data_IF_182551222621
#
_entry.id   IF_182551222621
#
_cell.length_a   1.000
_cell.length_b   1.000
_cell.length_c   1.000
_cell.angle_alpha   90.00
_cell.angle_beta   90.00
_cell.angle_gamma   90.00
#
_symmetry.space_group_name_H-M   'P 1'
#
loop_
_entity.id
_entity.type
_entity.pdbx_description
1 polymer ?
#
# COMPACT_ATOMS: atom_id res chain seq x y z
N UNK A 1 -11.30 -7.99 -16.30
CA UNK A 1 -12.10 -6.83 -17.19
C UNK A 1 -12.20 -7.85 -18.38
N UNK A 2 -10.80 -7.80 -19.51
CA UNK A 2 -10.69 -8.65 -20.53
C UNK A 2 -11.58 -9.50 -20.79
N UNK A 3 -11.91 -10.97 -20.18
CA UNK A 3 -13.00 -11.93 -20.01
C UNK A 3 -14.29 -11.17 -19.71
N UNK A 4 -14.41 -9.71 -19.64
CA UNK A 4 -16.03 -9.52 -19.52
C UNK A 4 -16.04 -8.46 -20.68
N UNK A 5 -15.23 -8.44 -21.49
CA UNK A 5 -15.87 -7.70 -23.01
C UNK A 5 -15.22 -5.71 -22.23
N UNK A 6 -14.94 -5.57 -21.29
CA UNK A 6 -15.11 -3.98 -20.36
C UNK A 6 -13.30 -3.36 -21.69
N UNK A 7 -13.74 -2.43 -22.37
CA UNK A 7 -12.48 -1.59 -23.48
C UNK A 7 -11.12 -1.73 -21.58
N UNK A 8 -10.52 -1.72 -22.38
CA UNK A 8 -8.70 -1.28 -22.43
C UNK A 8 -8.15 -0.54 -22.78
N UNK A 9 -7.41 0.29 -21.72
CA UNK A 9 -6.59 1.30 -22.49
C UNK A 9 -5.41 1.78 -21.46
N UNK A 10 -3.79 2.20 -21.48
CA UNK A 10 -3.31 2.76 -20.72
C UNK A 10 -3.46 4.24 -20.23
N UNK A 11 -2.35 5.14 -19.30
CA UNK A 11 -2.77 6.04 -19.26
C UNK A 11 -2.20 6.52 -20.01
N UNK A 12 -1.40 6.42 -20.90
CA UNK A 12 -0.02 7.01 -22.31
C UNK A 12 -1.84 7.28 -23.42
N UNK A 13 -2.91 6.00 -23.76
CA UNK A 13 -4.21 6.36 -24.14
C UNK A 13 -4.83 7.56 -24.36
N UNK A 14 -4.51 8.02 -23.11
CA UNK A 14 -5.65 9.23 -22.31
C UNK A 14 -5.03 10.61 -22.43
N UNK A 15 -5.56 11.47 -23.52
CA UNK A 15 -5.01 13.15 -23.41
C UNK A 15 -5.46 13.49 -21.99
N UNK A 16 -6.30 13.15 -21.61
CA UNK A 16 -6.75 14.62 -19.86
C UNK A 16 -6.57 13.32 -18.78
N UNK A 17 -7.56 13.59 -17.97
CA UNK A 17 -7.14 13.24 -16.34
C UNK A 17 -8.62 12.06 -16.94
N UNK A 18 -8.51 10.95 -16.14
CA UNK A 18 -9.24 10.09 -15.83
C UNK A 18 -10.36 10.88 -15.02
N UNK A 19 -12.02 10.53 -15.16
CA UNK A 19 -13.00 11.33 -14.39
C UNK A 19 -13.27 10.56 -13.26
N UNK A 20 -13.23 9.48 -13.08
CA UNK A 20 -13.22 8.62 -11.79
C UNK A 20 -12.20 6.78 -11.79
N UNK A 21 -11.64 6.99 -10.81
CA UNK A 21 -10.90 5.84 -10.30
C UNK A 21 -11.89 5.28 -9.25
N UNK A 22 -11.54 3.99 -9.38
CA UNK A 22 -12.52 3.21 -7.88
C UNK A 22 -11.48 2.30 -7.95
N UNK A 23 -11.08 1.56 -6.12
CA UNK A 23 -10.46 0.69 -6.09
C UNK A 23 -10.38 0.71 -4.24
N UNK A 24 -9.96 -0.77 -3.96
CA UNK A 24 -10.15 -0.67 -2.83
C UNK A 24 -9.21 -0.57 -1.75
N UNK A 25 -9.49 -0.63 -0.53
CA UNK A 25 -8.39 -0.12 0.52
C UNK A 25 -8.00 -1.15 1.50
N UNK A 26 -6.49 -1.63 2.36
CA UNK A 26 -6.52 -2.49 2.99
C UNK A 26 -6.51 -1.52 4.78
N UNK A 27 -6.47 -0.62 4.53
CA UNK A 27 -7.25 0.26 6.11
C UNK A 27 -7.19 1.54 5.31
N UNK A 28 -8.47 2.19 5.68
CA UNK A 28 -9.21 3.66 6.13
C UNK A 28 -9.04 4.26 7.16
N UNK A 29 -8.12 5.78 7.56
CA UNK A 29 -8.25 6.37 8.45
C UNK A 29 -9.14 7.75 8.33
N UNK A 30 -10.69 7.98 8.70
CA UNK A 30 -11.08 8.87 9.05
C UNK A 30 -10.82 9.68 9.87
N UNK A 31 -10.96 11.16 9.72
CA UNK A 31 -11.81 11.76 9.10
C UNK A 31 -10.68 12.18 7.56
N UNK A 32 -9.39 12.06 7.63
CA UNK A 32 -8.61 12.39 6.27
C UNK A 32 -8.59 11.41 5.06
N UNK A 33 -9.57 10.42 5.53
CA UNK A 33 -9.20 9.91 4.30
C UNK A 33 -7.87 9.01 4.03
N UNK A 34 -6.89 8.84 5.10
CA UNK A 34 -5.65 8.37 4.52
C UNK A 34 -5.75 6.92 4.40
N UNK A 35 -5.06 6.44 3.12
CA UNK A 35 -5.51 5.24 3.05
C UNK A 35 -4.37 4.20 3.59
N UNK A 36 -4.08 2.98 3.95
CA UNK A 36 -3.32 1.71 3.36
C UNK A 36 -3.36 1.01 2.51
N UNK A 37 -2.68 0.76 1.18
CA UNK A 37 -2.89 -0.33 -0.06
C UNK A 37 -1.89 -1.07 -0.12
N UNK A 38 -2.23 -1.73 -1.05
CA UNK A 38 -1.23 -2.64 -1.88
C UNK A 38 -0.89 -3.73 -1.30
N UNK A 39 -1.43 -4.50 -0.35
CA UNK A 39 -1.11 -5.88 0.32
C UNK A 39 -1.33 -6.53 -1.35
N UNK A 40 -2.38 -6.78 -1.89
CA UNK A 40 -2.15 -7.02 -3.36
C UNK A 40 -0.77 -6.87 -4.29
N UNK A 41 -0.18 -6.17 -3.63
CA UNK A 41 0.67 -6.01 -4.44
C UNK A 41 0.88 -5.18 -6.14
N UNK A 42 -0.35 -4.33 -6.16
CA UNK A 42 -0.51 -3.67 -6.59
C UNK A 42 0.47 -2.26 -6.79
N UNK A 43 0.32 -1.68 -5.65
CA UNK A 43 0.17 0.02 -5.03
C UNK A 43 0.53 0.95 -6.40
N UNK A 44 1.77 1.14 -6.75
CA UNK A 44 2.20 1.36 -7.90
C UNK A 44 1.33 1.64 -8.66
N UNK A 45 1.21 1.08 -9.64
CA UNK A 45 -0.11 1.16 -10.01
C UNK A 45 -1.45 1.88 -9.99
N UNK A 46 -1.99 0.90 -8.89
CA UNK A 46 -2.57 1.88 -8.22
C UNK A 46 -2.70 3.43 -7.70
N UNK A 47 -1.46 3.82 -7.27
CA UNK A 47 -1.63 5.29 -6.76
C UNK A 47 -1.49 6.07 -8.28
N UNK A 48 -0.54 5.47 -9.33
CA UNK A 48 -0.79 6.67 -10.55
C UNK A 48 -2.37 6.63 -11.11
N UNK A 49 -2.81 5.66 -11.42
CA UNK A 49 -3.97 5.86 -11.54
C UNK A 49 -5.24 6.51 -10.61
N UNK A 50 -5.27 6.58 -9.62
CA UNK A 50 -5.85 7.40 -8.47
C UNK A 50 -4.88 8.44 -8.25
N UNK A 51 -3.61 8.86 -8.83
CA UNK A 51 -3.39 10.44 -9.05
C UNK A 51 -3.73 11.05 -10.16
N UNK A 52 -4.18 9.90 -11.45
CA UNK A 52 -4.63 10.79 -12.72
C UNK A 52 -5.92 10.75 -12.78
N UNK A 53 -6.78 11.12 -11.37
CA UNK A 53 -8.06 10.79 -11.15
C UNK A 53 -8.83 12.23 -10.77
N UNK A 54 -9.65 12.59 -11.66
CA UNK A 54 -10.61 14.18 -11.25
C UNK A 54 -11.32 13.31 -9.78
N UNK A 55 -11.67 12.43 -9.52
CA UNK A 55 -12.55 11.29 -8.46
C UNK A 55 -11.71 10.57 -8.12
N UNK A 56 -11.30 10.28 -6.87
CA UNK A 56 -10.99 8.50 -6.77
C UNK A 56 -11.46 8.30 -5.48
N UNK A 57 -12.12 7.25 -5.41
CA UNK A 57 -13.17 6.62 -5.20
C UNK A 57 -12.94 5.27 -4.34
N UNK A 58 -12.86 4.90 -3.32
CA UNK A 58 -12.57 3.87 -2.40
C UNK A 58 -14.01 3.41 -2.20
N UNK A 59 -14.02 2.04 -2.30
CA UNK A 59 -15.01 1.17 -1.76
C UNK A 59 -14.25 -0.20 -1.33
N UNK A 60 -15.37 -0.10 0.05
CA UNK A 60 -14.57 -1.26 1.08
C UNK A 60 -15.55 -1.68 2.02
N UNK A 61 -15.15 -2.54 3.09
CA UNK A 61 -16.36 -3.29 3.64
C UNK A 61 -15.47 -2.35 5.16
N UNK A 62 -16.85 -2.38 6.05
CA UNK A 62 -16.11 -1.79 7.70
C UNK A 62 -15.52 -2.46 8.09
N UNK A 63 -14.71 -3.33 8.04
CA UNK A 63 -13.72 -3.93 8.77
C UNK A 63 -12.44 -3.67 7.97
N UNK A 64 -12.22 -2.32 7.24
CA UNK A 64 -11.09 -1.70 6.85
C UNK A 64 -10.91 -0.27 7.34
N UNK A 65 -12.41 0.27 8.32
CA UNK A 65 -11.86 1.76 8.61
C UNK A 65 -11.45 1.26 9.91
N UNK A 66 -10.39 2.05 10.09
CA UNK A 66 -9.52 1.97 11.32
C UNK A 66 -9.33 3.28 12.36
N UNK A 67 -9.03 3.45 13.46
CA UNK A 67 -9.15 4.34 14.57
C UNK A 67 -7.66 4.66 15.10
N UNK A 68 -7.17 5.99 15.48
CA UNK A 68 -6.02 6.79 16.06
C UNK A 68 -4.81 6.89 14.92
N UNK A 69 -4.88 5.81 13.83
CA UNK A 69 -3.72 5.35 12.82
C UNK A 69 -3.67 4.22 12.37
N UNK A 70 -2.52 4.41 11.47
CA UNK A 70 -3.00 2.85 10.60
C UNK A 70 -1.88 1.55 11.57
N UNK A 71 -1.71 0.45 10.43
CA UNK A 71 -1.05 -0.54 11.13
C UNK A 71 -1.66 -1.69 11.99
N UNK A 72 -2.74 -1.70 12.47
CA UNK A 72 -3.95 -2.59 13.31
C UNK A 72 -4.25 -3.78 12.73
N UNK A 73 -4.60 -3.95 11.58
CA UNK A 73 -4.92 -5.22 10.43
C UNK A 73 -3.83 -5.93 9.61
N UNK A 74 -2.68 -5.27 9.61
CA UNK A 74 -1.18 -5.83 8.91
C UNK A 74 -0.14 -4.89 8.67
N UNK A 75 0.72 -5.43 7.44
CA UNK A 75 1.51 -4.83 7.00
C UNK A 75 1.24 -3.30 6.13
N UNK A 76 2.32 -2.68 6.23
CA UNK A 76 2.24 -1.10 5.12
C UNK A 76 3.62 -1.95 4.20
N UNK A 77 3.04 -1.91 2.90
CA UNK A 77 3.56 -2.51 1.65
C UNK A 77 4.80 -0.97 1.45
N UNK A 78 5.76 -1.69 1.28
CA UNK A 78 6.62 -0.73 0.52
C UNK A 78 7.38 -1.47 -0.71
N UNK A 79 7.22 -0.92 -1.82
CA UNK A 79 7.86 -1.03 -3.00
C UNK A 79 9.07 -0.58 -3.28
N UNK A 80 10.56 -1.68 -3.73
CA UNK A 80 12.06 -1.48 -4.02
C UNK A 80 12.24 -2.24 -4.62
N UNK A 81 12.98 -1.27 -5.42
CA UNK A 81 13.81 -2.24 -7.02
C UNK A 81 14.65 -3.21 -6.08
N UNK A 82 15.16 -4.30 -7.16
CA UNK A 82 15.94 -5.50 -6.83
C UNK A 82 16.86 -5.37 -6.02
N UNK A 83 18.07 -4.66 -7.07
CA UNK A 83 19.13 -4.21 -6.61
C UNK A 83 19.41 -3.70 -5.31
N UNK A 84 19.98 -4.69 -4.37
CA UNK A 84 20.55 -4.05 -2.83
C UNK A 84 19.27 -3.90 -2.32
N UNK A 85 17.63 -4.62 -2.87
CA UNK A 85 16.65 -4.73 -1.78
C UNK A 85 16.83 -4.95 -0.20
N UNK A 86 18.03 -6.09 0.02
CA UNK A 86 17.75 -6.35 1.61
C UNK A 86 19.01 -5.60 2.22
N UNK A 87 19.78 -4.78 1.25
CA UNK A 87 20.11 -3.63 2.29
C UNK A 87 18.93 -1.81 2.45
N UNK A 88 18.48 -2.35 1.51
CA UNK A 88 17.05 -0.83 1.57
C UNK A 88 16.35 -1.54 2.38
N UNK A 89 15.81 -2.61 3.04
CA UNK A 89 14.90 -3.47 3.65
C UNK A 89 15.26 -3.28 5.58
N UNK A 90 17.11 -3.07 5.15
CA UNK A 90 17.77 -2.53 6.55
C UNK A 90 17.48 -0.90 6.84
N UNK A 91 17.87 -0.34 6.04
CA UNK A 91 17.48 1.20 6.04
C UNK A 91 15.66 1.88 6.58
N UNK A 92 14.80 0.97 5.80
CA UNK A 92 13.38 1.07 6.32
C UNK A 92 12.90 0.84 7.57
N UNK A 93 13.52 -0.58 7.96
CA UNK A 93 13.59 -1.20 9.26
C UNK A 93 14.77 0.15 10.29
N UNK A 94 15.15 0.91 9.44
CA UNK A 94 16.25 1.83 10.55
C UNK A 94 15.42 3.26 10.77
N UNK A 95 14.58 3.27 10.20
CA UNK A 95 13.76 4.65 9.85
C UNK A 95 13.60 5.22 11.69
N UNK A 96 13.40 6.46 11.82
CA UNK A 96 13.41 7.08 13.05
C UNK A 96 11.56 6.70 13.69
N UNK A 97 10.56 7.12 12.40
CA UNK A 97 9.34 6.66 12.63
C UNK A 97 9.16 4.99 12.65
N UNK A 98 9.82 4.50 11.65
CA UNK A 98 9.40 2.99 12.00
C UNK A 98 10.03 2.17 13.06
N UNK A 99 11.25 2.65 13.82
CA UNK A 99 11.29 2.13 15.27
C UNK A 99 10.79 2.52 16.00
N UNK A 100 10.05 4.00 16.04
CA UNK A 100 9.21 4.28 17.06
C UNK A 100 7.70 3.86 17.29
N UNK A 101 7.14 2.97 16.48
CA UNK A 101 7.04 2.30 16.34
C UNK A 101 6.43 1.11 16.27
N UNK A 102 7.82 0.45 16.36
CA UNK A 102 8.63 -0.92 16.71
C UNK A 102 7.78 -1.81 15.70
N UNK A 103 8.29 -1.55 14.72
CA UNK A 103 8.18 -1.76 13.39
C UNK A 103 9.28 -2.52 13.08
N UNK A 104 8.71 -3.89 11.75
CA UNK A 104 9.54 -4.80 11.82
C UNK A 104 9.61 -5.17 10.50
N UNK A 105 10.14 -5.55 9.79
CA UNK A 105 10.56 -5.56 8.07
C UNK A 105 11.00 -6.83 7.30
N UNK A 106 9.64 -7.14 6.15
CA UNK A 106 9.94 -8.58 5.97
C UNK A 106 9.77 -8.66 4.51
N UNK A 107 10.32 -9.39 3.56
CA UNK A 107 9.82 -9.43 2.23
C UNK A 107 8.54 -10.11 2.30
N UNK A 108 7.98 -9.35 1.34
CA UNK A 108 7.06 -10.53 0.43
C UNK A 108 7.10 -11.53 0.08
N UNK A 109 6.14 -12.75 0.74
CA UNK A 109 6.76 -13.59 0.02
C UNK A 109 5.56 -14.25 -1.78
N UNK A 110 5.99 -14.69 -2.57
CA UNK A 110 5.39 -15.04 -3.64
C UNK A 110 4.51 -16.07 -3.26
N UNK A 111 3.34 -16.27 -3.69
CA UNK A 111 1.97 -17.86 -3.78
C UNK A 111 3.25 -19.02 -4.20
N UNK A 112 3.17 -19.78 -2.97
CA UNK A 112 3.83 -21.49 -3.41
C UNK A 112 4.98 -21.43 -2.53
N UNK A 113 5.58 -19.82 -1.82
CA UNK A 113 7.46 -20.12 -1.39
C UNK A 113 7.42 -20.84 -0.34
N UNK A 114 8.48 -21.62 -0.25
CA UNK A 114 8.38 -22.51 1.59
C UNK A 114 8.22 -22.25 1.99
N UNK A 115 7.65 -22.53 2.90
CA UNK A 115 8.14 -21.83 4.48
C UNK A 115 9.73 -22.74 5.15
N UNK A 116 10.69 -22.36 3.82
CA UNK A 116 12.23 -22.98 4.84
C UNK A 116 12.37 -22.53 5.55
N UNK A 117 12.50 -23.44 6.57
CA UNK A 117 13.66 -23.24 7.74
C UNK A 117 14.53 -22.11 7.83
N UNK A 118 14.88 -21.42 8.74
CA UNK A 118 16.12 -20.07 8.48
C UNK A 118 17.47 -21.27 9.15
N UNK A 119 17.94 -21.43 7.71
CA UNK A 119 19.40 -21.83 7.68
C UNK A 119 20.20 -20.87 8.54
N UNK A 120 20.84 -20.91 9.39
CA UNK A 120 21.98 -20.80 9.94
C UNK A 120 22.17 -19.12 9.87
N UNK A 121 21.22 -18.36 10.62
CA UNK A 121 20.81 -17.14 11.13
C UNK A 121 20.81 -16.18 10.29
N UNK A 122 20.53 -16.68 8.73
CA UNK A 122 19.89 -15.46 8.24
C UNK A 122 18.57 -14.93 8.45
N UNK A 123 18.36 -13.63 8.32
CA UNK A 123 17.22 -12.67 8.45
C UNK A 123 16.36 -12.85 7.46
N UNK A 124 16.97 -13.11 6.10
CA UNK A 124 15.83 -12.94 5.00
C UNK A 124 15.80 -13.75 4.38
N UNK A 125 14.72 -13.82 3.65
CA UNK A 125 14.18 -15.05 2.69
C UNK A 125 15.33 -15.13 1.35
N UNK A 126 15.28 -16.29 0.69
CA UNK A 126 15.96 -16.04 -0.53
C UNK A 126 15.30 -15.50 -1.49
N UNK A 127 15.92 -14.77 -2.48
CA UNK A 127 15.71 -13.99 -3.06
C UNK A 127 13.99 -15.13 -4.66
N UNK A 128 13.78 -16.40 -4.87
CA UNK A 128 13.39 -17.24 -5.49
C UNK A 128 12.32 -17.25 -4.76
N UNK A 129 11.57 -16.82 -3.82
CA UNK A 129 10.74 -16.83 -2.67
C UNK A 129 10.46 -15.78 -2.22
N UNK A 130 10.29 -14.34 -2.84
CA UNK A 130 10.05 -13.32 -3.20
C UNK A 130 9.48 -12.89 -4.01
N UNK A 131 7.98 -12.03 -3.51
CA UNK A 131 6.79 -11.69 -4.62
C UNK A 131 7.67 -10.28 -5.06
N UNK A 132 7.39 -10.63 -6.60
CA UNK A 132 7.65 -9.45 -7.78
C UNK A 132 6.44 -8.73 -8.25
N UNK A 133 6.44 -7.76 -8.33
CA UNK A 133 5.56 -7.00 -9.07
C UNK A 133 5.20 -6.95 -10.49
N UNK A 134 4.19 -6.71 -10.69
CA UNK A 134 4.24 -5.89 -12.26
C UNK A 134 5.30 -5.41 -12.85
N UNK A 135 5.77 -4.45 -12.28
CA UNK A 135 6.94 -3.59 -12.45
C UNK A 135 8.49 -4.29 -12.62
N UNK A 136 8.76 -5.65 -12.03
CA UNK A 136 9.67 -6.62 -11.50
C UNK A 136 10.37 -5.73 -10.24
N UNK A 137 9.12 -5.05 -9.51
CA UNK A 137 10.15 -5.04 -8.09
C UNK A 137 9.78 -5.79 -7.24
N UNK A 138 10.65 -5.87 -5.71
CA UNK A 138 9.92 -6.55 -4.74
C UNK A 138 9.21 -5.38 -3.60
N UNK A 139 8.58 -6.31 -2.89
CA UNK A 139 7.81 -5.54 -1.67
C UNK A 139 8.16 -5.80 -0.72
N UNK A 140 8.83 -4.77 0.41
CA UNK A 140 8.58 -4.69 1.70
C UNK A 140 7.37 -4.68 2.55
N UNK A 141 7.03 -5.88 3.36
CA UNK A 141 6.10 -5.36 4.33
C UNK A 141 6.55 -4.65 5.75
N UNK A 142 6.19 -4.17 6.16
CA UNK A 142 6.36 -3.10 7.24
C UNK A 142 5.18 -3.23 8.34
N UNK A 143 5.53 -4.45 9.81
CA UNK A 143 4.39 -4.64 10.48
C UNK A 143 4.85 -3.74 11.58
N UNK A 144 3.91 -3.43 12.51
CA UNK A 144 4.21 -2.37 13.65
C UNK A 144 3.74 -3.02 14.55
N UNK A 145 4.19 -2.98 16.01
CA UNK A 145 3.59 -3.17 17.11
C UNK A 145 2.60 -2.49 17.79
N UNK A 146 2.71 -0.99 17.55
CA UNK A 146 1.75 0.36 17.63
C UNK A 146 1.19 0.47 16.42
N UNK A 147 0.61 1.42 17.04
CA UNK A 147 -0.18 2.40 16.08
C UNK A 147 0.47 3.22 15.26
N UNK A 148 0.25 3.58 13.84
CA UNK A 148 1.33 4.79 13.07
C UNK A 148 -0.09 5.91 12.79
N UNK A 149 0.15 7.60 13.98
CA UNK A 149 -0.22 8.16 13.66
C UNK A 149 -0.23 9.13 12.46
N UNK A 150 0.94 9.67 12.37
CA UNK A 150 1.17 10.65 11.58
C UNK A 150 1.81 9.86 10.09
N UNK A 151 0.94 10.06 9.34
CA UNK A 151 1.01 8.83 7.86
C UNK A 151 2.42 9.74 6.59
N UNK A 152 1.81 11.18 7.16
CA UNK A 152 2.90 12.12 6.21
C UNK A 152 4.38 12.21 6.49
N UNK A 153 4.78 12.40 8.02
CA UNK A 153 5.87 12.20 8.41
C UNK A 153 6.74 10.38 8.08
N UNK A 154 6.07 9.76 8.67
CA UNK A 154 6.50 7.95 8.09
C UNK A 154 6.80 7.92 6.41
N UNK A 155 5.25 8.94 5.61
CA UNK A 155 5.56 8.22 4.35
C UNK A 155 6.65 9.36 3.73
N UNK A 156 6.82 10.30 4.05
CA UNK A 156 8.32 11.12 3.74
C UNK A 156 9.54 10.32 3.79
N UNK A 157 9.54 9.82 5.37
CA UNK A 157 11.07 9.19 5.58
C UNK A 157 10.88 7.73 4.94
N UNK A 158 10.57 6.97 4.71
CA UNK A 158 9.96 6.30 3.61
C UNK A 158 10.64 6.29 2.10
N UNK A 159 10.22 7.47 1.61
CA UNK A 159 10.05 7.83 0.01
C UNK A 159 11.94 8.81 0.34
N UNK A 160 12.81 9.09 1.41
CA UNK A 160 13.92 9.40 1.48
C UNK A 160 15.10 8.28 1.51
N UNK A 161 14.78 7.12 0.84
CA UNK A 161 15.35 6.02 0.66
C UNK A 161 15.90 6.03 -0.69
N UNK A 162 17.00 6.15 -1.20
CA UNK A 162 16.93 5.57 -2.57
C UNK A 162 16.55 3.74 -2.85
N UNK A 163 16.21 3.88 -3.62
CA UNK A 163 15.92 2.32 -3.88
C UNK A 163 14.55 2.11 -3.59
N UNK A 164 13.97 2.80 -2.87
CA UNK A 164 12.06 2.94 -2.79
C UNK A 164 11.37 3.66 -3.68
N UNK A 165 10.82 2.60 -4.50
CA UNK A 165 10.19 3.05 -5.48
C UNK A 165 8.57 3.67 -4.79
N UNK A 166 7.90 2.81 -3.91
CA UNK A 166 6.84 3.89 -3.85
C UNK A 166 6.32 2.97 -2.33
N UNK A 167 5.25 3.69 -2.28
CA UNK A 167 4.62 3.14 0.27
C UNK A 167 3.61 3.22 -0.79
N UNK A 168 2.46 2.28 0.22
CA UNK A 168 1.03 1.83 0.42
C UNK A 168 0.56 2.85 1.18
N UNK A 169 1.55 3.93 1.04
CA UNK A 169 0.38 5.09 1.72
C UNK A 169 -0.30 5.87 0.68
N UNK A 170 -1.94 6.10 0.64
CA UNK A 170 -2.68 6.90 -0.26
C UNK A 170 -2.83 8.11 0.32
N UNK A 171 -2.59 9.19 0.92
CA UNK A 171 -2.42 10.63 1.42
C UNK A 171 -3.21 11.24 0.60
N UNK A 172 -4.06 12.24 0.97
CA UNK A 172 -4.32 13.44 0.14
C UNK A 172 -5.43 13.07 -1.19
N UNK A 173 -5.55 11.66 -1.83
CA UNK A 173 -6.26 11.24 -2.38
C UNK A 173 -7.79 11.03 -2.68
N UNK A 174 -7.84 10.27 -1.80
CA UNK A 174 -9.21 9.26 -1.29
C UNK A 174 -10.40 11.08 -1.28
N UNK A 175 -10.81 11.12 -2.20
CA UNK A 175 -11.96 12.02 -2.25
C UNK A 175 -13.22 11.16 -1.58
N UNK A 176 -13.40 10.11 -1.73
CA UNK A 176 -15.23 9.81 -1.03
C UNK A 176 -14.71 8.05 -0.69
N UNK A 177 -15.20 8.08 0.32
CA UNK A 177 -14.98 6.19 0.91
C UNK A 177 -16.57 5.98 0.93
N UNK A 178 -16.99 4.72 0.17
CA UNK A 178 -18.25 4.14 0.11
C UNK A 178 -17.92 2.92 1.20
N UNK A 179 -18.43 2.89 1.97
CA UNK A 179 -18.02 1.80 3.26
C UNK A 179 -19.68 0.91 3.65
N UNK A 180 -19.18 -0.31 3.03
CA UNK A 180 -20.41 -1.79 2.75
C UNK A 180 -20.67 -2.33 4.18
N UNK A 181 -21.71 -2.19 4.41
CA UNK A 181 -22.07 -2.79 5.83
C UNK A 181 -23.17 -4.01 5.65
N UNK A 182 -22.50 -5.52 6.58
CA UNK A 182 -23.07 -6.84 6.06
C UNK A 182 -24.99 -6.79 6.23
N UNK A 183 -25.27 -5.47 6.41
CA UNK A 183 -27.00 -5.68 5.90
C UNK A 183 -27.56 -5.20 4.74
N UNK A 184 -26.58 -4.72 3.91
CA UNK A 184 -26.69 -4.11 2.55
C UNK A 184 -26.47 -2.58 2.49
N UNK A 185 -26.47 -1.91 3.72
CA UNK A 185 -26.29 -0.26 3.60
C UNK A 185 -25.16 -0.04 3.36
N UNK A 186 -25.01 1.31 2.82
CA UNK A 186 -23.47 1.88 2.21
C UNK A 186 -23.35 3.73 2.86
N UNK A 187 -22.35 3.33 3.82
CA UNK A 187 -22.09 4.45 4.40
C UNK A 187 -21.33 5.57 3.36
N UNK A 188 -20.91 6.86 3.25
CA UNK A 188 -20.46 7.75 2.65
C UNK A 188 -19.88 8.68 3.66
N UNK A 189 -18.58 8.75 3.34
CA UNK A 189 -17.44 9.67 3.50
C UNK A 189 -16.78 10.24 2.34
N UNK A 190 -16.71 11.77 2.91
CA UNK A 190 -15.95 12.79 1.58
C UNK A 190 -14.89 13.83 2.67
N UNK A 191 -13.83 13.71 1.69
CA UNK A 191 -12.98 14.69 2.32
C UNK A 191 -13.12 15.95 1.24
N UNK A 192 -12.88 17.01 2.10
CA UNK A 192 -13.20 18.15 1.46
C UNK A 192 -11.81 18.54 1.02
N UNK A 193 -11.77 18.75 -0.52
CA UNK A 193 -10.87 19.38 -1.17
C UNK A 193 -10.56 20.94 -0.80
N UNK A 194 -9.39 21.00 -0.18
CA UNK A 194 -8.98 22.39 0.00
C UNK A 194 -8.37 23.03 -1.27
#
# INVERSE_FOLDING_TARGET
AESLGIPLTTLDGIADCLDVAIDGADEILPPTLGLVKGRGGALLREKMIAAAAKTFIVAADETKLVSNGIGSTGALPVEVVVFSSSHTKRLLSALPSVKRHGGRAEFRKRAGAATGEKNGGQEDIREEDRFVTDNGNYIVDLYFTETVPDLHEMDKELKSIPGVVETGFFLDLASVCLIGKADGSVATLTAERK
#
